data_IF_115576369063
#
_entry.id   IF_115576369063
#
_cell.length_a   1.000
_cell.length_b   1.000
_cell.length_c   1.000
_cell.angle_alpha   90.00
_cell.angle_beta   90.00
_cell.angle_gamma   90.00
#
_symmetry.space_group_name_H-M   'P 1'
#
loop_
_entity.id
_entity.type
_entity.pdbx_description
1 polymer ?
#
# COMPACT_ATOMS: atom_id res chain seq x y z
N UNK A 1 19.15 38.20 -47.76
CA UNK A 1 18.63 37.65 -49.26
C UNK A 1 17.60 36.90 -49.22
N UNK A 2 16.74 36.91 -50.15
CA UNK A 2 15.30 36.02 -50.67
C UNK A 2 15.71 34.82 -50.82
N UNK A 3 15.04 33.64 -51.04
CA UNK A 3 15.55 32.35 -51.30
C UNK A 3 16.08 32.32 -52.59
N UNK A 4 14.93 32.94 -53.86
CA UNK A 4 15.06 32.90 -54.88
C UNK A 4 17.01 33.96 -55.39
N UNK A 5 16.78 34.88 -54.75
CA UNK A 5 18.11 35.35 -55.00
C UNK A 5 19.43 34.67 -54.24
N UNK A 6 19.11 33.50 -52.94
CA UNK A 6 20.26 32.42 -52.72
C UNK A 6 20.49 31.62 -53.38
N UNK A 7 19.34 31.21 -54.43
CA UNK A 7 19.87 30.07 -55.32
C UNK A 7 20.37 30.70 -56.89
N UNK A 8 20.47 32.03 -57.21
CA UNK A 8 20.79 32.74 -58.11
C UNK A 8 22.54 33.41 -57.39
N UNK A 9 22.45 33.08 -56.35
CA UNK A 9 23.83 33.80 -55.20
C UNK A 9 24.85 32.43 -55.59
N UNK A 10 24.24 31.22 -55.81
CA UNK A 10 25.09 29.97 -55.82
C UNK A 10 25.42 29.86 -57.33
N UNK A 11 24.49 30.53 -58.23
CA UNK A 11 24.06 29.84 -59.57
C UNK A 11 23.98 28.45 -59.93
N UNK A 12 22.69 28.60 -58.72
CA UNK A 12 22.17 26.94 -58.82
C UNK A 12 20.71 27.47 -59.53
N UNK A 13 20.11 26.57 -60.05
CA UNK A 13 18.42 26.35 -59.68
C UNK A 13 17.81 25.98 -58.84
N UNK A 14 16.72 26.89 -59.10
CA UNK A 14 15.79 25.95 -57.83
C UNK A 14 15.32 24.95 -57.40
N UNK A 15 15.41 24.00 -58.29
CA UNK A 15 15.08 22.79 -58.15
C UNK A 15 16.63 21.75 -58.19
N UNK A 16 17.59 22.45 -57.63
CA UNK A 16 19.42 21.78 -57.63
C UNK A 16 18.93 20.89 -56.37
N UNK A 17 19.78 19.65 -56.39
CA UNK A 17 19.64 18.66 -55.31
C UNK A 17 20.42 19.25 -53.75
N UNK A 18 19.87 18.45 -53.03
CA UNK A 18 20.95 18.80 -51.57
C UNK A 18 22.37 18.63 -52.43
N UNK A 19 22.68 17.44 -52.34
CA UNK A 19 24.26 17.14 -52.87
C UNK A 19 24.21 18.19 -54.14
N UNK A 20 24.13 18.67 -55.05
CA UNK A 20 24.08 19.55 -56.02
C UNK A 20 24.43 21.41 -55.31
N UNK A 21 23.88 21.73 -54.38
CA UNK A 21 23.65 22.53 -53.37
C UNK A 21 24.87 22.56 -52.93
N UNK A 22 25.34 21.59 -51.89
CA UNK A 22 26.93 21.02 -51.60
C UNK A 22 27.95 21.08 -52.06
N UNK A 23 27.75 20.51 -53.24
CA UNK A 23 28.97 20.24 -54.17
C UNK A 23 29.40 21.87 -54.50
N UNK A 24 28.23 22.52 -54.84
CA UNK A 24 28.61 23.88 -55.61
C UNK A 24 29.26 25.05 -54.11
N UNK A 25 28.02 24.54 -53.40
CA UNK A 25 29.57 25.83 -52.24
C UNK A 25 30.56 25.00 -51.76
N UNK A 26 31.26 24.05 -51.78
CA UNK A 26 32.25 23.39 -51.41
C UNK A 26 33.43 24.06 -52.74
N UNK A 27 33.04 24.06 -54.33
CA UNK A 27 33.50 24.93 -55.00
C UNK A 27 33.81 26.27 -54.53
N UNK A 28 32.70 26.92 -54.16
CA UNK A 28 33.13 28.20 -53.74
C UNK A 28 34.47 28.38 -52.72
N UNK A 29 34.15 27.46 -51.81
CA UNK A 29 35.30 26.89 -50.98
C UNK A 29 36.50 27.08 -51.11
N UNK A 30 36.79 26.01 -52.08
CA UNK A 30 38.29 25.79 -53.07
C UNK A 30 38.13 27.01 -54.08
N UNK A 31 37.35 27.78 -54.43
CA UNK A 31 37.88 29.14 -54.82
C UNK A 31 39.12 30.26 -54.50
N UNK A 32 37.90 30.27 -53.16
CA UNK A 32 38.45 31.42 -52.44
C UNK A 32 39.68 30.78 -51.43
N UNK A 33 39.97 29.72 -51.15
CA UNK A 33 41.19 29.32 -51.31
C UNK A 33 42.35 29.29 -51.96
N UNK A 34 41.75 29.06 -53.27
CA UNK A 34 42.98 29.61 -54.20
C UNK A 34 43.61 30.93 -54.47
N UNK A 35 42.35 31.66 -54.12
CA UNK A 35 42.26 33.13 -54.75
C UNK A 35 41.62 33.96 -53.23
N UNK A 36 42.65 34.33 -52.13
CA UNK A 36 41.72 34.75 -51.11
C UNK A 36 41.24 36.43 -51.48
N UNK A 37 41.09 36.70 -52.40
CA UNK A 37 40.45 38.62 -52.25
C UNK A 37 38.81 37.88 -52.67
N UNK A 38 38.95 36.77 -53.36
CA UNK A 38 37.06 36.21 -53.15
C UNK A 38 36.42 36.20 -51.91
N UNK A 39 35.15 36.98 -51.64
CA UNK A 39 34.64 36.92 -50.40
C UNK A 39 33.60 35.83 -50.86
N UNK A 40 33.55 35.12 -49.48
CA UNK A 40 32.34 34.08 -49.17
C UNK A 40 31.41 34.31 -48.58
N UNK A 41 31.02 35.57 -48.02
CA UNK A 41 29.97 36.15 -46.81
C UNK A 41 28.75 35.93 -48.06
N UNK A 42 28.72 36.63 -48.55
CA UNK A 42 27.37 36.53 -49.64
C UNK A 42 26.90 34.86 -50.32
N UNK A 43 27.98 34.09 -50.40
CA UNK A 43 27.75 32.29 -50.91
C UNK A 43 27.44 31.53 -49.78
N UNK A 44 27.93 32.10 -48.43
CA UNK A 44 27.58 31.17 -47.24
C UNK A 44 26.52 31.86 -46.66
N UNK A 45 25.94 32.84 -46.77
CA UNK A 45 24.54 33.44 -46.37
C UNK A 45 23.45 33.06 -47.51
N UNK A 46 23.60 32.52 -48.76
CA UNK A 46 22.57 32.21 -49.46
C UNK A 46 22.92 30.58 -49.32
N UNK A 47 23.57 30.05 -48.75
CA UNK A 47 23.99 28.33 -48.70
C UNK A 47 23.48 27.76 -47.40
N UNK A 48 23.62 29.24 -46.37
CA UNK A 48 22.37 28.71 -45.25
C UNK A 48 20.93 28.88 -45.39
N UNK A 49 20.89 30.08 -45.98
CA UNK A 49 19.21 30.29 -46.28
C UNK A 49 18.53 29.44 -47.31
N UNK A 50 19.16 28.97 -47.91
CA UNK A 50 18.48 27.32 -48.85
C UNK A 50 18.88 26.24 -48.05
N UNK A 51 19.39 25.68 -47.05
CA UNK A 51 19.52 24.72 -46.37
C UNK A 51 18.26 24.44 -45.42
N UNK A 52 18.24 26.42 -44.38
CA UNK A 52 16.98 26.10 -43.66
C UNK A 52 16.14 26.24 -43.69
N UNK A 53 15.54 26.87 -45.45
CA UNK A 53 14.46 26.65 -45.83
C UNK A 53 14.25 25.04 -46.46
N UNK A 54 15.17 24.28 -46.43
CA UNK A 54 14.70 23.04 -47.08
C UNK A 54 14.38 22.05 -45.78
N UNK A 55 15.62 22.27 -44.74
CA UNK A 55 15.11 21.66 -43.52
C UNK A 55 13.84 21.56 -42.30
N UNK A 56 13.93 22.77 -42.51
CA UNK A 56 12.54 23.93 -41.40
C UNK A 56 11.48 24.10 -42.18
N UNK A 57 11.59 23.86 -43.73
CA UNK A 57 10.17 24.70 -44.37
C UNK A 57 10.64 26.16 -44.04
N UNK A 58 9.52 27.23 -44.91
CA UNK A 58 9.75 28.53 -44.51
C UNK A 58 9.47 28.86 -43.09
N UNK A 59 10.46 29.46 -42.59
CA UNK A 59 10.16 30.03 -40.99
C UNK A 59 9.26 31.17 -41.36
N UNK A 60 7.73 30.54 -40.89
CA UNK A 60 6.81 31.53 -40.69
C UNK A 60 7.19 32.43 -39.78
N UNK A 61 7.71 33.45 -39.32
CA UNK A 61 7.78 34.62 -38.52
C UNK A 61 6.43 35.39 -37.73
N UNK A 62 5.58 34.73 -38.71
CA UNK A 62 3.67 35.25 -38.13
C UNK A 62 3.13 34.29 -37.90
N UNK A 63 3.22 32.72 -37.26
CA UNK A 63 2.50 32.10 -36.70
C UNK A 63 1.59 32.74 -35.67
N UNK A 64 0.44 32.55 -35.60
CA UNK A 64 -0.64 32.85 -34.54
C UNK A 64 -0.16 31.48 -33.75
N UNK A 65 -0.32 32.23 -32.40
CA UNK A 65 -0.54 30.75 -31.24
C UNK A 65 -1.18 29.91 -31.35
N UNK A 66 -2.22 29.08 -32.41
CA UNK A 66 -3.17 28.82 -32.31
C UNK A 66 -2.53 27.65 -33.29
N UNK A 67 -1.33 27.73 -34.32
CA UNK A 67 -0.73 27.41 -35.45
C UNK A 67 0.16 26.46 -34.36
N UNK A 68 1.25 26.95 -33.69
CA UNK A 68 1.98 26.53 -32.27
C UNK A 68 1.46 25.51 -32.06
N UNK A 69 0.52 25.82 -31.05
CA UNK A 69 -0.03 24.68 -30.12
C UNK A 69 -0.79 23.37 -31.50
N UNK A 70 -1.24 23.84 -32.47
CA UNK A 70 -1.89 22.88 -33.34
C UNK A 70 -0.28 22.38 -33.65
N UNK A 71 0.72 22.95 -34.07
CA UNK A 71 1.97 22.10 -34.48
C UNK A 71 2.28 21.29 -33.64
N UNK A 72 2.30 21.88 -32.18
CA UNK A 72 3.28 21.11 -30.59
C UNK A 72 2.40 20.03 -31.10
N UNK A 73 1.07 20.07 -30.32
CA UNK A 73 0.09 18.55 -30.70
C UNK A 73 0.06 17.36 -31.66
N UNK A 74 0.18 17.92 -32.77
CA UNK A 74 0.50 17.47 -33.99
C UNK A 74 2.05 16.49 -34.19
N UNK A 75 2.64 16.96 -34.02
CA UNK A 75 4.40 16.09 -33.65
C UNK A 75 4.65 15.68 -32.59
N UNK A 76 3.70 16.32 -31.60
CA UNK A 76 3.78 15.86 -29.84
C UNK A 76 2.67 15.10 -29.25
N UNK A 77 2.04 14.65 -29.85
CA UNK A 77 0.68 13.91 -29.62
C UNK A 77 0.98 12.38 -28.54
N UNK A 78 2.21 11.89 -28.93
CA UNK A 78 2.15 10.35 -28.40
C UNK A 78 2.96 10.59 -26.70
N UNK A 79 3.77 11.89 -27.21
CA UNK A 79 4.73 12.44 -25.79
C UNK A 79 3.69 13.06 -24.71
N UNK A 80 2.78 13.61 -25.23
CA UNK A 80 1.64 14.34 -24.68
C UNK A 80 0.73 13.28 -24.21
N UNK A 81 0.51 12.63 -24.69
CA UNK A 81 -0.61 11.24 -23.62
C UNK A 81 0.37 10.89 -22.75
N UNK A 82 1.37 10.46 -23.05
CA UNK A 82 2.41 10.11 -22.38
C UNK A 82 2.82 10.28 -20.72
N UNK A 83 2.54 12.24 -20.95
CA UNK A 83 3.26 12.97 -19.78
C UNK A 83 1.77 13.32 -18.94
N UNK A 84 0.86 12.96 -19.61
CA UNK A 84 -0.77 13.06 -18.86
C UNK A 84 -0.83 12.29 -17.97
N UNK A 85 -0.98 10.88 -18.57
CA UNK A 85 -0.43 9.60 -18.10
C UNK A 85 0.25 9.43 -16.82
N UNK A 86 1.42 9.52 -17.33
CA UNK A 86 2.33 9.76 -15.99
C UNK A 86 2.01 11.00 -14.81
N UNK A 87 1.81 12.22 -15.04
CA UNK A 87 1.22 13.13 -14.40
C UNK A 87 0.16 12.37 -13.22
N UNK A 88 -1.02 11.69 -14.10
CA UNK A 88 -1.79 10.98 -13.49
C UNK A 88 -1.40 9.65 -12.38
N UNK A 89 -0.44 9.15 -12.62
CA UNK A 89 -0.06 8.05 -11.90
C UNK A 89 1.10 8.93 -10.63
N UNK A 90 1.82 9.77 -11.20
CA UNK A 90 2.52 10.77 -9.87
C UNK A 90 1.62 10.97 -8.77
N UNK A 91 0.60 11.76 -9.36
CA UNK A 91 -0.59 12.40 -8.64
C UNK A 91 -1.44 10.96 -7.73
N UNK A 92 -1.56 9.94 -8.32
CA UNK A 92 -2.44 8.44 -7.58
C UNK A 92 -1.24 8.17 -6.44
N UNK A 93 -0.21 7.82 -6.59
CA UNK A 93 1.22 7.89 -5.89
C UNK A 93 1.47 8.84 -4.53
N UNK A 94 1.66 10.02 -4.88
CA UNK A 94 1.85 11.17 -4.15
C UNK A 94 0.37 10.95 -3.49
N UNK A 95 -0.78 10.54 -3.65
CA UNK A 95 -2.03 11.39 -2.51
C UNK A 95 -1.54 9.72 -1.98
N UNK A 96 -1.79 8.67 -2.36
CA UNK A 96 -1.55 7.75 -1.31
C UNK A 96 -0.54 7.41 -0.50
N UNK A 97 0.91 8.27 -0.60
CA UNK A 97 1.85 8.22 -0.01
C UNK A 97 1.58 9.28 1.12
N UNK A 98 0.74 10.49 1.00
CA UNK A 98 -0.10 11.33 1.75
C UNK A 98 -0.96 11.04 2.79
N UNK A 99 -1.80 10.05 2.10
CA UNK A 99 -2.98 9.71 3.13
C UNK A 99 -2.06 8.67 4.13
N UNK A 100 -1.51 7.66 3.74
CA UNK A 100 -0.75 6.97 5.30
C UNK A 100 0.31 7.70 5.54
N UNK A 101 1.19 8.74 5.17
CA UNK A 101 1.45 9.08 6.17
C UNK A 101 0.57 9.89 7.15
N UNK A 102 -0.50 10.71 6.98
CA UNK A 102 -1.94 11.33 7.89
C UNK A 102 -2.25 10.67 8.76
N UNK A 103 -2.62 9.34 8.38
CA UNK A 103 -2.77 8.15 8.85
C UNK A 103 -2.31 7.56 9.87
N UNK A 104 -0.86 7.24 9.66
CA UNK A 104 0.30 7.41 10.21
C UNK A 104 0.09 8.20 11.63
N UNK A 105 0.10 9.50 11.34
CA UNK A 105 0.38 10.49 12.25
C UNK A 105 -0.63 10.55 13.29
N UNK A 106 -2.12 10.41 12.81
CA UNK A 106 -2.73 9.96 13.47
C UNK A 106 -3.19 8.77 14.22
N UNK A 107 -2.23 7.64 13.89
CA UNK A 107 -2.50 6.93 14.94
C UNK A 107 -1.76 6.96 15.79
N UNK A 108 -0.52 7.22 15.51
CA UNK A 108 0.42 7.66 16.50
C UNK A 108 0.09 8.50 17.37
N UNK A 109 -0.89 9.19 17.18
CA UNK A 109 -1.68 9.96 18.48
C UNK A 109 -2.55 9.60 18.78
N UNK A 110 -2.91 8.55 18.72
CA UNK A 110 -3.83 7.41 19.76
C UNK A 110 -2.85 7.04 20.88
N UNK A 111 -3.50 6.99 22.08
CA UNK A 111 -3.00 6.71 23.46
C UNK A 111 -2.62 4.93 23.28
N UNK A 112 -1.72 4.44 23.91
CA UNK A 112 -1.31 2.98 23.56
C UNK A 112 -2.80 2.25 23.87
N UNK A 113 -2.53 0.94 23.28
CA UNK A 113 -4.35 0.60 23.79
C UNK A 113 -3.72 -0.29 25.40
N UNK A 114 -5.15 -0.11 25.72
CA UNK A 114 -4.21 -1.08 27.29
C UNK A 114 -4.77 -2.31 26.70
N UNK A 115 -5.71 -3.00 25.97
CA UNK A 115 -5.18 -4.39 25.31
C UNK A 115 -5.59 -4.28 23.92
N UNK A 116 -4.66 -5.53 23.66
CA UNK A 116 -5.16 -5.67 22.13
C UNK A 116 -5.81 -6.79 22.06
N UNK A 117 -6.89 -7.01 21.11
CA UNK A 117 -7.98 -8.25 21.37
C UNK A 117 -7.57 -8.84 19.73
N UNK A 118 -7.58 -10.30 20.02
CA UNK A 118 -8.10 -11.09 18.73
C UNK A 118 -8.48 -12.35 19.11
N UNK A 119 -10.32 -12.16 18.34
CA UNK A 119 -11.30 -12.74 18.11
C UNK A 119 -11.05 -13.68 17.09
N UNK A 120 -10.75 -15.10 17.34
CA UNK A 120 -10.12 -15.76 15.85
C UNK A 120 -10.92 -17.17 16.08
N UNK A 121 -12.17 -17.51 15.35
CA UNK A 121 -12.89 -19.08 15.55
C UNK A 121 -13.28 -18.94 14.52
N UNK A 122 -14.24 -20.48 14.74
CA UNK A 122 -15.67 -20.68 13.47
C UNK A 122 -16.72 -19.84 14.37
N UNK A 123 -16.72 -19.84 15.60
CA UNK A 123 -17.78 -19.22 16.19
C UNK A 123 -17.93 -17.73 16.22
N UNK A 124 -17.05 -16.83 15.22
CA UNK A 124 -17.91 -15.83 14.22
C UNK A 124 -17.83 -16.07 13.29
N UNK A 125 -19.08 -15.51 11.95
CA UNK A 125 -19.66 -15.47 10.77
C UNK A 125 -18.47 -15.07 10.07
N UNK A 126 -18.76 -15.32 8.74
CA UNK A 126 -17.77 -14.86 7.69
C UNK A 126 -18.38 -13.36 7.26
N UNK A 127 -19.16 -12.71 7.67
CA UNK A 127 -20.23 -11.93 6.86
C UNK A 127 -20.01 -10.79 8.45
N UNK A 128 -19.61 -10.72 9.46
CA UNK A 128 -19.31 -9.78 10.06
C UNK A 128 -19.50 -7.97 10.01
N UNK A 129 -20.11 -7.28 10.44
CA UNK A 129 -21.10 -6.14 10.41
C UNK A 129 -19.32 -5.72 10.17
N UNK A 130 -19.45 -4.56 9.31
CA UNK A 130 -18.08 -3.66 9.33
C UNK A 130 -17.70 -2.81 10.44
N UNK A 131 -18.92 -2.50 11.19
CA UNK A 131 -18.62 -2.13 12.68
C UNK A 131 -18.46 -2.51 13.61
N UNK A 132 -18.68 -4.33 13.87
CA UNK A 132 -18.15 -4.96 14.62
C UNK A 132 -17.21 -4.95 15.55
N UNK A 133 -16.21 -4.35 15.11
CA UNK A 133 -15.05 -4.35 15.99
C UNK A 133 -14.83 -3.03 16.79
N UNK A 134 -15.35 -2.05 16.36
CA UNK A 134 -15.56 -0.57 17.59
C UNK A 134 -16.46 -1.29 18.78
N UNK A 135 -18.14 -1.67 18.28
CA UNK A 135 -18.61 -1.85 19.00
C UNK A 135 -18.29 -2.72 20.44
N UNK A 136 -17.24 -3.77 19.76
CA UNK A 136 -16.62 -4.69 20.69
C UNK A 136 -15.41 -3.80 21.67
N UNK A 137 -14.93 -2.83 21.08
CA UNK A 137 -14.42 -1.95 21.83
C UNK A 137 -14.94 -1.23 22.61
N UNK A 138 -15.70 -0.48 22.28
CA UNK A 138 -16.84 0.59 23.36
C UNK A 138 -17.44 -0.60 24.54
N UNK A 139 -17.98 -1.70 24.18
CA UNK A 139 -18.72 -2.84 24.92
C UNK A 139 -17.68 -3.17 26.09
N UNK A 140 -16.10 -3.76 25.82
CA UNK A 140 -14.98 -3.74 26.93
C UNK A 140 -14.81 -2.58 27.47
N UNK A 141 -14.75 -0.70 26.83
CA UNK A 141 -14.33 0.11 27.64
C UNK A 141 -15.69 0.90 28.81
N UNK A 142 -17.06 0.16 28.42
CA UNK A 142 -17.83 0.00 29.23
C UNK A 142 -17.61 -0.95 30.67
N UNK A 143 -17.07 -2.12 30.10
CA UNK A 143 -17.03 -2.47 31.82
C UNK A 143 -15.51 -2.44 32.23
N UNK A 144 -14.17 -2.05 30.90
CA UNK A 144 -13.54 -1.02 32.33
C UNK A 144 -13.34 0.11 31.76
N UNK A 145 -14.29 1.14 32.72
CA UNK A 145 -14.14 2.52 32.76
C UNK A 145 -12.73 3.72 33.02
N UNK A 146 -11.71 2.65 33.32
CA UNK A 146 -11.01 3.58 33.37
C UNK A 146 -9.65 3.29 32.82
N UNK A 147 -9.92 2.70 31.23
CA UNK A 147 -9.48 2.30 30.14
C UNK A 147 -9.66 3.16 29.29
N UNK A 148 -8.72 3.64 28.23
CA UNK A 148 -8.68 4.41 27.48
C UNK A 148 -9.07 4.56 26.21
N UNK A 149 -8.36 3.34 25.34
CA UNK A 149 -8.75 2.49 24.50
C UNK A 149 -8.27 0.78 24.39
N UNK A 150 -9.49 0.26 23.36
CA UNK A 150 -9.04 -1.22 23.01
C UNK A 150 -8.89 -1.42 22.20
N UNK A 151 -8.32 -2.38 21.16
CA UNK A 151 -8.24 -2.34 20.22
C UNK A 151 -8.63 -3.97 20.03
N UNK A 152 -9.47 -4.06 18.92
CA UNK A 152 -10.50 -5.64 18.79
C UNK A 152 -10.03 -6.12 17.03
N UNK A 153 -9.68 -7.12 17.07
CA UNK A 153 -9.55 -7.48 15.54
C UNK A 153 -10.79 -9.02 15.72
N UNK A 154 -11.17 -9.02 14.92
CA UNK A 154 -12.45 -9.98 14.63
C UNK A 154 -12.12 -11.30 13.35
N UNK A 155 -11.78 -11.96 13.74
CA UNK A 155 -11.35 -12.99 12.29
C UNK A 155 -12.07 -14.52 12.14
N UNK A 156 -12.60 -14.25 11.67
CA UNK A 156 -13.43 -16.08 11.44
C UNK A 156 -11.83 -16.45 10.66
N UNK A 157 -12.41 -17.78 11.24
CA UNK A 157 -11.14 -18.84 10.79
C UNK A 157 -12.29 -20.53 11.56
N UNK A 158 -11.95 -21.17 9.99
CA UNK A 158 -12.07 -22.79 10.72
C UNK A 158 -11.68 -23.57 10.29
N UNK A 159 -10.74 -24.48 11.27
CA UNK A 159 -10.08 -25.83 11.03
C UNK A 159 -10.23 -26.45 9.71
N UNK A 160 -12.04 -26.90 9.51
CA UNK A 160 -12.54 -27.61 8.74
C UNK A 160 -12.57 -26.62 7.43
N UNK A 161 -12.33 -27.21 6.26
CA UNK A 161 -12.83 -26.04 4.51
C UNK A 161 -13.63 -27.04 4.38
N UNK A 162 -15.29 -26.55 4.40
CA UNK A 162 -15.97 -27.20 3.19
C UNK A 162 -16.14 -26.40 2.00
N UNK A 163 -16.21 -25.30 1.71
CA UNK A 163 -16.06 -24.66 0.70
C UNK A 163 -14.67 -23.69 0.42
N UNK A 164 -14.94 -23.28 -0.80
CA UNK A 164 -13.84 -22.30 -1.31
C UNK A 164 -13.97 -21.16 -0.20
N UNK A 165 -14.89 -20.37 -0.01
CA UNK A 165 -14.67 -18.84 0.66
C UNK A 165 -14.04 -19.44 1.90
N UNK A 166 -14.09 -20.51 2.82
CA UNK A 166 -13.32 -21.03 3.94
C UNK A 166 -12.27 -20.76 3.83
N UNK A 167 -11.51 -21.40 2.34
CA UNK A 167 -9.98 -21.43 1.91
C UNK A 167 -9.53 -19.66 1.68
N UNK A 168 -10.32 -18.90 1.41
CA UNK A 168 -9.88 -17.77 1.16
C UNK A 168 -10.03 -16.54 2.78
N UNK A 169 -11.05 -17.53 3.61
CA UNK A 169 -10.55 -16.61 4.68
C UNK A 169 -9.80 -17.48 5.66
N UNK A 170 -9.35 -18.91 5.55
CA UNK A 170 -8.17 -19.50 6.02
C UNK A 170 -6.83 -18.59 5.91
N UNK A 171 -6.43 -18.00 4.41
CA UNK A 171 -5.45 -17.82 4.21
C UNK A 171 -5.22 -16.37 4.88
N UNK A 172 -6.45 -15.47 5.01
CA UNK A 172 -6.87 -14.09 5.24
C UNK A 172 -6.05 -14.27 6.66
N UNK A 173 -6.94 -15.19 7.55
CA UNK A 173 -6.87 -15.30 8.59
C UNK A 173 -5.25 -15.67 9.48
N UNK A 174 -5.05 -17.08 8.33
CA UNK A 174 -3.21 -17.32 8.87
C UNK A 174 -2.39 -15.81 8.86
N UNK A 175 -2.58 -14.98 7.88
CA UNK A 175 -1.64 -13.83 7.62
C UNK A 175 -1.53 -13.07 8.82
N UNK A 176 -3.00 -12.69 9.18
CA UNK A 176 -3.41 -11.90 10.34
C UNK A 176 -2.36 -12.17 11.39
N UNK A 177 -2.57 -13.67 11.93
CA UNK A 177 -2.73 -14.24 13.16
C UNK A 177 -0.66 -14.23 13.27
N UNK A 178 -0.02 -14.17 11.60
CA UNK A 178 1.20 -13.94 11.76
C UNK A 178 2.16 -12.58 11.76
N UNK A 179 1.15 -11.68 11.76
CA UNK A 179 1.12 -9.84 11.25
C UNK A 179 0.51 -9.22 12.81
N UNK A 180 -0.31 -9.56 13.45
CA UNK A 180 -0.81 -8.99 14.44
C UNK A 180 -0.02 -9.80 15.40
N UNK A 181 -0.03 -9.01 16.90
CA UNK A 181 0.44 -9.61 17.73
C UNK A 181 -0.25 -9.05 19.01
N UNK A 182 -1.47 -9.49 18.88
CA UNK A 182 -2.34 -9.39 20.23
C UNK A 182 -2.33 -9.73 21.68
N UNK A 183 -2.42 -8.75 22.55
CA UNK A 183 -2.12 -9.03 23.96
C UNK A 183 -2.92 -10.34 24.57
N UNK A 184 -4.38 -10.65 23.65
CA UNK A 184 -5.05 -11.55 24.51
C UNK A 184 -6.14 -11.93 22.80
N UNK A 185 -5.78 -14.06 22.93
CA UNK A 185 -6.71 -14.15 22.07
C UNK A 185 -7.99 -14.96 22.77
N UNK A 186 -8.82 -14.95 21.78
CA UNK A 186 -10.35 -15.78 21.91
C UNK A 186 -10.27 -16.31 20.93
N UNK A 187 -10.29 -17.74 21.15
CA UNK A 187 -10.65 -18.90 20.70
C UNK A 187 -11.61 -19.88 20.51
N UNK A 188 -12.17 -20.64 19.30
CA UNK A 188 -12.28 -21.69 19.29
C UNK A 188 -11.29 -23.04 19.96
N UNK A 189 -12.34 -24.06 20.84
CA UNK A 189 -11.50 -24.92 21.09
C UNK A 189 -10.57 -25.72 20.00
N UNK A 190 -10.88 -25.54 18.80
CA UNK A 190 -10.18 -26.37 17.56
C UNK A 190 -8.76 -25.67 17.43
N UNK A 191 -8.89 -24.27 17.26
CA UNK A 191 -8.23 -23.14 17.09
C UNK A 191 -7.52 -22.73 17.71
N UNK A 192 -7.51 -23.13 19.47
CA UNK A 192 -6.61 -23.12 20.63
C UNK A 192 -5.81 -24.12 20.39
N UNK A 193 -6.47 -25.44 20.39
CA UNK A 193 -5.58 -26.98 20.22
C UNK A 193 -4.43 -26.71 19.27
N UNK A 194 -4.83 -25.80 17.97
CA UNK A 194 -3.75 -25.56 17.09
C UNK A 194 -2.36 -25.02 17.11
N UNK A 195 -2.62 -24.48 18.40
CA UNK A 195 -1.42 -23.43 19.24
C UNK A 195 -1.18 -23.47 20.28
N UNK A 196 -1.63 -24.31 21.13
CA UNK A 196 -1.18 -24.48 22.73
C UNK A 196 -0.13 -25.31 22.49
N UNK A 197 0.38 -25.84 21.69
CA UNK A 197 1.55 -26.66 21.62
C UNK A 197 3.04 -25.98 21.52
N UNK A 198 2.56 -25.20 20.93
CA UNK A 198 3.70 -23.99 20.13
C UNK A 198 4.66 -22.97 21.52
N UNK A 199 3.84 -22.91 22.53
CA UNK A 199 4.44 -21.89 23.67
C UNK A 199 4.21 -20.58 23.40
N UNK A 200 3.16 -20.00 22.50
CA UNK A 200 2.37 -19.17 22.04
C UNK A 200 1.77 -18.57 23.22
N UNK A 201 1.12 -19.30 24.37
CA UNK A 201 0.46 -18.91 25.69
C UNK A 201 1.50 -18.49 27.01
N UNK A 202 0.70 -17.45 27.65
CA UNK A 202 1.26 -17.15 29.16
C UNK A 202 0.84 -18.40 29.64
N UNK A 203 1.80 -18.79 30.81
CA UNK A 203 0.91 -19.47 31.99
C UNK A 203 -0.08 -18.55 32.67
N UNK A 204 -1.05 -18.65 33.74
CA UNK A 204 -1.87 -17.44 33.69
C UNK A 204 -1.96 -17.66 35.34
N UNK A 205 -1.27 -18.44 35.68
CA UNK A 205 -0.51 -18.54 36.78
C UNK A 205 0.64 -18.11 37.48
N UNK A 206 1.59 -17.46 36.23
CA UNK A 206 3.10 -16.72 36.11
C UNK A 206 2.22 -15.59 35.98
N UNK A 207 1.10 -14.80 35.80
CA UNK A 207 0.58 -13.13 35.79
C UNK A 207 -0.01 -13.47 36.84
N UNK A 208 -0.76 -13.65 37.59
CA UNK A 208 -1.47 -13.65 38.67
C UNK A 208 -1.53 -14.99 39.56
N UNK A 209 -1.16 -15.49 40.44
CA UNK A 209 -1.46 -16.88 41.02
C UNK A 209 -2.95 -17.27 41.87
N UNK A 210 -3.58 -15.80 42.06
CA UNK A 210 -5.05 -16.30 42.70
C UNK A 210 -6.19 -16.67 40.99
N UNK A 211 -5.55 -16.89 39.97
CA UNK A 211 -6.65 -17.44 39.17
C UNK A 211 -7.15 -18.58 39.28
N UNK A 212 -6.48 -19.21 39.92
CA UNK A 212 -6.38 -20.60 40.39
C UNK A 212 -7.70 -20.47 42.00
N UNK A 213 -7.63 -19.75 42.24
CA UNK A 213 -8.65 -19.71 43.58
C UNK A 213 -9.69 -18.95 43.07
N UNK A 214 -9.70 -17.45 42.10
CA UNK A 214 -10.77 -16.74 41.96
C UNK A 214 -11.89 -17.37 40.45
N UNK A 215 -11.30 -18.23 39.97
CA UNK A 215 -12.05 -19.10 38.80
C UNK A 215 -12.24 -20.29 39.04
N UNK A 216 -13.79 -20.52 38.34
CA UNK A 216 -13.69 -22.45 38.85
C UNK A 216 -13.01 -23.41 38.32
N UNK A 217 -12.21 -24.54 38.67
CA UNK A 217 -11.56 -25.52 38.21
C UNK A 217 -12.22 -26.13 36.75
N UNK A 218 -13.51 -25.88 36.89
CA UNK A 218 -13.98 -26.19 35.26
C UNK A 218 -14.18 -25.41 34.15
N UNK A 219 -13.22 -23.91 34.30
CA UNK A 219 -13.13 -23.11 33.09
C UNK A 219 -11.74 -23.13 32.92
N UNK A 220 -10.76 -23.54 33.61
CA UNK A 220 -9.48 -24.36 33.92
C UNK A 220 -9.06 -24.92 32.35
N UNK A 221 -8.31 -24.23 31.52
CA UNK A 221 -7.73 -25.02 29.88
C UNK A 221 -5.99 -24.89 30.30
N UNK A 222 -5.99 -26.45 30.23
CA UNK A 222 -4.57 -26.52 30.38
C UNK A 222 -3.92 -27.05 28.92
N UNK A 223 -2.43 -26.74 28.89
CA UNK A 223 -1.79 -26.78 27.48
C UNK A 223 -0.01 -27.34 28.18
N UNK A 224 0.05 -27.82 27.26
CA UNK A 224 1.78 -28.57 27.44
C UNK A 224 2.58 -28.42 26.26
N UNK A 225 3.52 -27.25 26.72
CA UNK A 225 4.69 -26.66 25.18
C UNK A 225 5.69 -28.07 24.83
N UNK A 226 5.92 -27.71 23.52
CA UNK A 226 6.09 -28.85 22.76
C UNK A 226 7.25 -29.02 23.40
N UNK A 227 8.21 -30.29 23.79
CA UNK A 227 9.62 -30.16 24.35
C UNK A 227 9.35 -30.26 25.72
N UNK A 228 8.17 -30.04 26.59
CA UNK A 228 8.23 -30.01 28.09
C UNK A 228 6.95 -31.19 28.35
N UNK A 229 7.27 -31.48 30.00
CA UNK A 229 6.47 -32.77 30.19
C UNK A 229 5.58 -32.23 31.00
N UNK A 230 5.18 -30.68 31.79
CA UNK A 230 4.56 -30.54 32.63
C UNK A 230 2.94 -29.28 32.34
N UNK A 231 2.07 -29.89 32.37
CA UNK A 231 0.74 -28.96 31.98
C UNK A 231 1.08 -27.95 32.62
N UNK A 232 -0.12 -27.15 32.16
CA UNK A 232 0.07 -25.71 32.67
C UNK A 232 -1.04 -24.88 32.45
N UNK A 233 -1.76 -23.86 33.40
CA UNK A 233 -2.95 -23.33 32.88
C UNK A 233 -3.02 -22.07 31.73
N UNK A 234 -3.12 -22.49 30.73
CA UNK A 234 -2.97 -21.60 29.85
C UNK A 234 -3.93 -21.03 29.07
N UNK A 235 -5.16 -21.08 29.39
CA UNK A 235 -6.11 -20.70 29.11
C UNK A 235 -7.77 -20.73 30.06
N UNK A 236 -8.61 -19.66 29.90
CA UNK A 236 -9.58 -20.22 30.51
C UNK A 236 -10.96 -19.78 29.61
N UNK A 237 -11.49 -21.10 29.15
CA UNK A 237 -12.94 -21.05 28.65
C UNK A 237 -14.10 -20.22 29.47
N UNK A 238 -14.61 -19.01 28.10
CA UNK A 238 -15.15 -18.05 28.88
C UNK A 238 -16.68 -18.57 29.01
N UNK A 239 -16.88 -18.08 29.87
CA UNK A 239 -18.77 -17.99 30.20
C UNK A 239 -19.70 -17.28 29.09
N UNK A 240 -20.98 -17.56 28.95
CA UNK A 240 -21.90 -16.85 27.91
C UNK A 240 -21.64 -15.02 28.82
N UNK A 241 -20.83 -14.09 28.42
CA UNK A 241 -20.98 -12.62 28.56
C UNK A 241 -22.10 -12.02 27.67
N UNK A 242 -22.49 -10.99 28.29
CA UNK A 242 -23.30 -10.33 27.86
C UNK A 242 -22.77 -9.32 26.77
N UNK A 243 -21.29 -9.38 26.55
CA UNK A 243 -20.31 -8.55 25.46
C UNK A 243 -20.67 -9.38 24.47
N UNK A 244 -21.30 -10.47 24.24
CA UNK A 244 -21.79 -11.16 23.34
C UNK A 244 -22.86 -10.89 22.17
N UNK A 245 -24.08 -10.06 23.01
CA UNK A 245 -24.87 -10.06 22.69
C UNK A 245 -24.74 -8.93 21.46
N UNK A 246 -23.41 -8.47 20.85
CA UNK A 246 -23.24 -7.17 20.24
C UNK A 246 -22.35 -7.60 19.46
N UNK A 247 -22.38 -9.11 19.01
CA UNK A 247 -21.39 -9.46 18.12
C UNK A 247 -22.58 -10.81 18.10
N UNK A 248 -22.79 -10.88 16.33
CA UNK A 248 -23.53 -12.22 15.89
C UNK A 248 -22.39 -13.34 15.99
N UNK A 249 -22.56 -14.31 16.91
CA UNK A 249 -21.65 -15.17 17.31
C UNK A 249 -22.42 -16.87 17.74
N UNK A 250 -21.90 -17.47 17.30
CA UNK A 250 -22.35 -19.39 17.92
C UNK A 250 -22.03 -19.37 18.72
N UNK A 251 -23.22 -19.19 19.57
CA UNK A 251 -23.08 -19.50 21.04
C UNK A 251 -22.74 -20.96 21.33
N UNK A 252 -23.18 -21.72 20.89
CA UNK A 252 -22.81 -23.21 21.08
C UNK A 252 -21.38 -23.50 21.00
N UNK A 253 -20.73 -22.63 20.09
CA UNK A 253 -18.89 -22.99 20.50
C UNK A 253 -18.27 -22.05 21.89
N UNK A 254 -17.85 -23.65 22.22
CA UNK A 254 -16.92 -22.85 23.18
C UNK A 254 -15.68 -21.74 23.06
N UNK A 255 -15.84 -21.21 23.65
CA UNK A 255 -14.43 -20.08 23.61
C UNK A 255 -13.44 -19.98 24.73
N UNK A 256 -11.86 -19.72 24.26
CA UNK A 256 -11.11 -20.28 25.29
C UNK A 256 -10.12 -18.56 24.97
N UNK A 257 -10.14 -18.06 25.86
CA UNK A 257 -9.12 -17.12 26.30
C UNK A 257 -7.69 -17.18 26.74
N UNK A 258 -6.91 -16.47 25.97
CA UNK A 258 -5.36 -17.14 26.17
C UNK A 258 -4.67 -15.96 25.93
N UNK A 259 -3.70 -15.33 26.88
CA UNK A 259 -2.81 -14.30 26.61
C UNK A 259 -1.45 -14.98 25.57
N UNK A 260 -1.02 -14.15 25.06
CA UNK A 260 0.23 -14.21 24.40
C UNK A 260 1.55 -14.21 25.28
N UNK A 261 2.51 -15.03 24.92
CA UNK A 261 3.18 -14.93 26.27
C UNK A 261 4.40 -13.75 25.88
N UNK A 262 4.47 -13.25 24.79
CA UNK A 262 5.40 -11.83 24.70
C UNK A 262 4.39 -10.90 24.65
N UNK A 263 3.10 -10.61 25.05
CA UNK A 263 2.30 -9.48 25.36
C UNK A 263 2.44 -8.16 26.25
N UNK A 264 2.40 -6.71 25.85
CA UNK A 264 3.05 -6.39 26.69
C UNK A 264 1.68 -5.76 28.06
N UNK A 265 0.69 -5.65 27.77
CA UNK A 265 -0.46 -5.78 28.67
C UNK A 265 -1.20 -6.73 29.27
N UNK A 266 -0.05 -8.00 29.85
CA UNK A 266 -0.69 -9.10 30.30
C UNK A 266 -1.61 -9.09 30.82
N UNK A 267 -1.36 -8.05 32.24
CA UNK A 267 -2.06 -7.79 33.85
C UNK A 267 -3.83 -7.18 32.87
N UNK A 268 -3.47 -6.76 31.92
CA UNK A 268 -5.26 -6.01 31.68
C UNK A 268 -5.85 -7.26 31.01
N UNK A 269 -5.20 -7.57 30.15
CA UNK A 269 -5.40 -8.85 29.08
C UNK A 269 -6.20 -9.87 30.61
N UNK A 270 -5.34 -10.07 31.45
CA UNK A 270 -5.83 -11.28 32.70
C UNK A 270 -6.78 -10.47 33.13
N UNK A 271 -7.11 -9.28 33.51
CA UNK A 271 -8.08 -8.65 34.09
C UNK A 271 -9.31 -8.42 33.51
N UNK A 272 -9.53 -8.25 32.45
CA UNK A 272 -10.25 -8.64 30.79
C UNK A 272 -11.09 -9.67 31.27
N UNK A 273 -10.27 -10.91 31.53
CA UNK A 273 -10.43 -12.52 31.00
C UNK A 273 -11.53 -12.93 32.58
N UNK A 274 -11.02 -12.21 33.56
CA UNK A 274 -11.47 -12.56 34.61
C UNK A 274 -12.65 -11.83 34.97
N UNK A 275 -13.20 -11.02 34.18
CA UNK A 275 -13.99 -10.01 34.30
C UNK A 275 -14.98 -10.56 33.09
N UNK A 276 -14.78 -11.25 32.55
CA UNK A 276 -15.64 -11.95 31.35
C UNK A 276 -15.75 -13.51 31.92
N UNK A 277 -15.63 -13.88 33.45
CA UNK A 277 -16.28 -15.09 33.79
C UNK A 277 -17.27 -14.44 34.98
#
# INVERSE_FOLDING_TARGET
MNLQEAYRCLDLSENATDEEIEKQYMRWIRKQKADPSISLDDKTEAYTRIRNHRDYGSTHENDTMKEKVSHFFYYYKIHTVAAVIGLGVLFTVGSTIYSHYQERKELATLPDANVEIMFYGSFLHPGLNEEAEEVVEESVLALMPEWNRVDATLTYHSVDTENLLDVGAQQRSTVLLATERPDLYIFDEASFQTFVGSGMFEPLDEIDDQVNKDVYASSHVYGVEEGEAEERLVGLKLDYHSLYNTIDINEDVTQIAAIRKDAANKENALQLILTLQ
#
